data_IF_718042011528
#
_entry.id   IF_718042011528
#
_cell.length_a   1.000
_cell.length_b   1.000
_cell.length_c   1.000
_cell.angle_alpha   90.00
_cell.angle_beta   90.00
_cell.angle_gamma   90.00
#
_symmetry.space_group_name_H-M   'P 1'
#
loop_
_entity.id
_entity.type
_entity.pdbx_description
1 polymer ?
#
# COMPACT_ATOMS: atom_id res chain seq x y z
N UNK A 1 0.52 -25.45 -14.85
CA UNK A 1 1.05 -24.64 -14.90
C UNK A 1 1.41 -23.65 -13.97
N UNK A 2 2.10 -23.38 -12.88
CA UNK A 2 1.93 -22.94 -11.40
C UNK A 2 2.58 -21.75 -11.56
N UNK A 3 3.56 -21.49 -12.41
CA UNK A 3 4.89 -20.68 -11.97
C UNK A 3 4.73 -19.23 -13.17
N UNK A 4 3.66 -18.60 -13.57
CA UNK A 4 3.61 -18.13 -14.32
C UNK A 4 3.76 -16.47 -13.34
N UNK A 5 2.94 -16.68 -12.41
CA UNK A 5 2.65 -15.36 -11.73
C UNK A 5 4.18 -15.21 -10.87
N UNK A 6 4.77 -16.15 -9.76
CA UNK A 6 5.78 -15.80 -9.78
C UNK A 6 6.81 -15.27 -10.10
N UNK A 7 7.00 -15.59 -11.50
CA UNK A 7 7.82 -15.10 -12.26
C UNK A 7 7.48 -13.53 -12.78
N UNK A 8 6.55 -13.16 -12.52
CA UNK A 8 6.07 -11.84 -12.92
C UNK A 8 6.31 -11.14 -11.51
N UNK A 9 5.92 -11.39 -10.34
CA UNK A 9 6.58 -10.72 -8.84
C UNK A 9 7.55 -10.53 -8.96
N UNK A 10 8.59 -11.78 -8.78
CA UNK A 10 10.42 -11.27 -8.83
C UNK A 10 10.46 -10.83 -9.99
N UNK A 11 9.93 -10.04 -11.17
CA UNK A 11 10.30 -9.25 -12.39
C UNK A 11 9.81 -7.85 -11.14
N UNK A 12 8.66 -7.73 -10.56
CA UNK A 12 8.07 -6.41 -10.01
C UNK A 12 9.18 -6.68 -9.45
N UNK A 13 9.80 -7.24 -8.21
CA UNK A 13 10.61 -6.81 -6.78
C UNK A 13 11.95 -6.39 -7.86
N UNK A 14 12.17 -6.88 -9.17
CA UNK A 14 13.74 -6.66 -9.42
C UNK A 14 13.82 -5.26 -9.86
N UNK A 15 12.71 -4.81 -10.52
CA UNK A 15 12.27 -3.16 -10.89
C UNK A 15 12.14 -2.35 -9.84
N UNK A 16 11.44 -2.55 -8.53
CA UNK A 16 11.41 -1.80 -7.46
C UNK A 16 12.75 -1.78 -6.96
N UNK A 17 13.89 -2.34 -6.84
CA UNK A 17 15.09 -2.99 -6.43
C UNK A 17 15.71 -1.56 -7.19
N UNK A 18 15.51 -1.21 -8.20
CA UNK A 18 16.54 -0.58 -9.10
C UNK A 18 15.81 0.54 -8.98
N UNK A 19 14.36 1.11 -8.49
CA UNK A 19 13.78 2.19 -8.28
C UNK A 19 13.96 2.80 -7.28
N UNK A 20 14.60 1.94 -5.91
CA UNK A 20 14.96 2.58 -4.68
C UNK A 20 16.36 3.04 -4.88
N UNK A 21 17.34 2.00 -5.72
CA UNK A 21 18.72 2.80 -6.09
C UNK A 21 18.29 4.09 -6.25
N UNK A 22 17.61 4.17 -7.45
CA UNK A 22 17.61 5.48 -8.07
C UNK A 22 17.42 6.33 -7.25
N UNK A 23 16.20 6.33 -6.30
CA UNK A 23 15.48 7.49 -5.55
C UNK A 23 16.65 7.95 -4.42
N UNK A 24 17.01 6.47 -4.02
CA UNK A 24 18.65 6.95 -3.11
C UNK A 24 19.70 8.03 -3.70
N UNK A 25 19.88 7.74 -5.08
CA UNK A 25 20.71 8.63 -5.50
C UNK A 25 20.10 10.15 -6.22
N UNK A 26 19.09 9.71 -6.41
CA UNK A 26 18.14 11.18 -6.60
C UNK A 26 18.42 12.14 -4.89
N UNK A 27 17.67 11.36 -3.83
CA UNK A 27 18.18 12.03 -2.45
C UNK A 27 19.49 12.54 -1.98
N UNK A 28 20.23 11.98 -2.59
CA UNK A 28 22.32 12.49 -2.31
C UNK A 28 22.32 13.73 -3.12
N UNK A 29 21.29 14.08 -4.27
CA UNK A 29 21.59 14.69 -5.20
C UNK A 29 21.04 16.03 -4.91
N UNK A 30 19.84 16.21 -4.25
CA UNK A 30 18.63 17.26 -4.54
C UNK A 30 19.21 17.86 -3.23
N UNK A 31 19.52 19.18 -3.07
CA UNK A 31 20.08 19.60 -2.20
C UNK A 31 18.27 20.38 -1.12
N UNK A 32 17.32 20.41 -0.87
CA UNK A 32 16.37 20.79 -0.21
C UNK A 32 16.17 19.60 0.70
N UNK A 33 16.33 19.56 1.77
CA UNK A 33 15.76 19.02 3.00
C UNK A 33 14.29 18.42 2.47
N UNK A 34 13.88 19.31 2.33
CA UNK A 34 12.35 18.55 2.39
C UNK A 34 12.13 17.85 1.69
N UNK A 35 12.39 17.95 0.43
CA UNK A 35 12.36 17.34 -0.85
C UNK A 35 13.20 15.87 -0.71
N UNK A 36 14.28 15.61 0.16
CA UNK A 36 15.29 14.97 0.71
C UNK A 36 14.39 13.94 1.71
N UNK A 37 13.31 14.52 2.24
CA UNK A 37 12.93 13.83 3.23
C UNK A 37 11.50 13.12 2.61
N UNK A 38 10.89 13.84 1.50
CA UNK A 38 10.02 13.34 0.61
C UNK A 38 10.34 11.97 0.09
N UNK A 39 11.57 11.79 -0.30
CA UNK A 39 12.12 10.64 -1.33
C UNK A 39 12.48 9.59 -0.15
N UNK A 40 13.00 9.78 1.17
CA UNK A 40 13.11 9.01 1.94
C UNK A 40 11.97 8.34 2.82
N UNK A 41 10.58 8.86 2.60
CA UNK A 41 9.32 8.37 2.90
C UNK A 41 8.86 7.13 1.32
N UNK A 42 8.98 7.67 0.27
CA UNK A 42 9.12 6.97 -0.55
C UNK A 42 9.63 5.45 -0.64
N UNK A 43 11.04 5.57 -0.63
CA UNK A 43 11.98 4.66 -0.85
C UNK A 43 11.20 3.33 0.59
N UNK A 44 11.17 4.08 1.32
CA UNK A 44 10.59 3.26 2.67
C UNK A 44 9.32 2.54 2.53
N UNK A 45 8.32 2.91 1.70
CA UNK A 45 7.20 2.54 1.12
C UNK A 45 7.37 1.52 0.15
N UNK A 46 8.20 1.79 -0.57
CA UNK A 46 8.84 0.88 -1.68
C UNK A 46 9.43 -0.10 -0.94
N UNK A 47 10.15 -0.34 0.10
CA UNK A 47 10.55 -1.28 0.63
C UNK A 47 9.68 -2.40 1.63
N UNK A 48 8.48 -1.57 1.73
CA UNK A 48 7.26 -2.20 2.48
C UNK A 48 6.70 -2.94 1.57
N UNK A 49 6.37 -2.64 0.21
CA UNK A 49 5.87 -3.33 -0.94
C UNK A 49 6.50 -4.57 -1.55
N UNK A 50 7.80 -4.40 -1.36
CA UNK A 50 8.04 -5.32 -2.03
C UNK A 50 8.98 -6.62 -1.14
N UNK A 51 8.54 -6.17 0.30
CA UNK A 51 8.77 -7.68 1.03
C UNK A 51 7.37 -7.99 1.33
N UNK A 52 6.08 -7.56 1.14
CA UNK A 52 5.25 -8.26 0.94
C UNK A 52 4.64 -9.05 -0.56
N UNK A 53 5.52 -8.59 -1.25
CA UNK A 53 5.69 -9.11 -2.50
C UNK A 53 6.56 -10.58 -2.24
N UNK A 54 7.82 -10.68 -1.36
CA UNK A 54 8.23 -11.68 -0.74
C UNK A 54 7.56 -12.62 -0.13
N UNK A 55 6.82 -12.15 1.01
CA UNK A 55 5.82 -12.72 1.65
C UNK A 55 4.77 -13.79 0.97
N UNK A 56 4.00 -13.12 -0.59
CA UNK A 56 3.42 -13.83 -1.28
C UNK A 56 4.10 -15.15 -2.13
N UNK A 57 5.49 -14.94 -2.34
CA UNK A 57 6.59 -15.78 -3.23
C UNK A 57 6.66 -16.92 -2.18
N UNK A 58 6.24 -17.00 -0.87
CA UNK A 58 6.72 -17.60 0.20
C UNK A 58 5.24 -18.11 1.17
N UNK A 59 4.20 -18.04 0.48
CA UNK A 59 2.95 -18.48 0.27
C UNK A 59 2.74 -19.94 -0.62
N UNK A 60 3.67 -19.75 -1.64
CA UNK A 60 3.31 -21.04 -2.25
C UNK A 60 2.81 -22.63 -1.79
N UNK A 61 1.91 -23.04 -1.56
CA UNK A 61 1.93 -24.41 -0.98
C UNK A 61 1.27 -24.32 0.12
N UNK A 62 0.91 -23.12 0.43
CA UNK A 62 -0.16 -22.95 1.82
C UNK A 62 -1.73 -23.27 1.55
N UNK A 63 -2.05 -23.58 2.45
CA UNK A 63 -4.10 -24.13 2.00
C UNK A 63 -4.30 -22.62 2.21
N UNK A 64 -5.30 -22.54 0.69
CA UNK A 64 -6.66 -21.21 0.95
C UNK A 64 -7.12 -21.09 2.45
N UNK A 65 -7.65 -19.72 2.66
CA UNK A 65 -8.14 -19.82 3.87
C UNK A 65 -9.39 -20.90 3.52
N UNK A 66 -9.81 -21.40 4.79
CA UNK A 66 -11.01 -22.66 4.77
C UNK A 66 -12.08 -21.55 4.12
N UNK A 67 -12.24 -20.81 4.27
CA UNK A 67 -13.27 -19.60 3.80
C UNK A 67 -12.93 -18.62 3.08
N UNK A 68 -14.14 -19.04 1.88
CA UNK A 68 -13.68 -17.88 1.12
C UNK A 68 -14.48 -16.29 1.74
N UNK A 69 -13.55 -15.71 1.99
CA UNK A 69 -14.01 -14.01 2.30
C UNK A 69 -14.91 -13.94 0.96
N UNK A 70 -15.67 -13.29 0.55
CA UNK A 70 -16.82 -12.93 0.20
C UNK A 70 -15.53 -12.37 -1.38
N UNK A 71 -16.23 -12.84 -2.56
CA UNK A 71 -15.22 -12.62 -3.55
C UNK A 71 -14.38 -11.00 -3.85
N UNK A 72 -13.69 -10.81 -3.96
CA UNK A 72 -12.55 -9.20 -4.06
C UNK A 72 -13.64 -8.49 -4.75
N UNK A 73 -14.29 -7.48 -4.70
CA UNK A 73 -15.02 -6.71 -5.23
C UNK A 73 -14.26 -5.98 -5.36
N UNK A 74 -13.49 -5.17 -7.22
CA UNK A 74 -12.70 -4.35 -7.20
C UNK A 74 -12.71 -3.07 -5.91
N UNK A 75 -11.77 -2.36 -5.65
CA UNK A 75 -12.22 -1.42 -4.85
C UNK A 75 -13.18 -0.20 -6.27
N UNK A 76 -14.33 0.06 -6.20
CA UNK A 76 -14.67 0.72 -7.07
C UNK A 76 -13.37 2.22 -7.25
N UNK A 77 -13.19 2.76 -8.60
CA UNK A 77 -12.16 3.57 -8.65
C UNK A 77 -11.96 4.63 -7.70
N UNK A 78 -10.93 5.11 -7.11
CA UNK A 78 -11.26 6.12 -6.09
C UNK A 78 -11.40 7.95 -6.84
N UNK A 79 -11.17 7.71 -8.10
CA UNK A 79 -12.05 8.73 -8.61
C UNK A 79 -13.00 9.18 -8.37
N UNK A 80 -13.74 8.73 -7.68
CA UNK A 80 -15.23 9.78 -7.83
C UNK A 80 -14.73 11.04 -7.88
N UNK A 81 -15.66 11.76 -8.40
CA UNK A 81 -15.59 13.34 -9.66
C UNK A 81 -16.49 14.40 -8.25
N UNK A 82 -15.62 14.20 -6.95
CA UNK A 82 -15.56 15.22 -5.37
C UNK A 82 -14.17 15.47 -5.09
N UNK A 83 -13.52 16.08 -5.99
CA UNK A 83 -12.15 16.61 -5.63
C UNK A 83 -12.74 18.22 -5.46
N UNK A 84 -12.83 18.00 -3.44
CA UNK A 84 -13.03 18.85 -3.29
C UNK A 84 -11.50 19.36 -2.81
N UNK A 85 -10.95 20.67 -3.41
CA UNK A 85 -9.63 21.46 -3.62
C UNK A 85 -9.05 21.41 -1.95
N UNK A 86 -10.35 21.76 -1.08
CA UNK A 86 -10.30 22.14 0.17
C UNK A 86 -9.34 20.78 1.30
N UNK A 87 -9.31 19.63 0.60
CA UNK A 87 -8.78 18.41 1.50
C UNK A 87 -7.65 18.19 1.20
N UNK A 88 -6.71 18.76 2.93
CA UNK A 88 -5.29 18.46 3.02
C UNK A 88 -5.25 16.96 2.39
N UNK A 89 -4.10 17.62 1.64
CA UNK A 89 -2.93 15.94 1.33
C UNK A 89 -2.42 14.87 2.25
N UNK A 90 -2.46 15.36 3.39
CA UNK A 90 -1.26 15.22 4.53
C UNK A 90 -2.21 14.33 5.08
N UNK A 91 -3.78 14.34 5.54
CA UNK A 91 -4.68 13.98 5.93
C UNK A 91 -4.87 12.53 6.29
N UNK A 92 -3.91 11.18 7.09
CA UNK A 92 -3.93 9.57 7.17
C UNK A 92 -5.23 9.47 8.57
N UNK A 93 -5.93 8.94 8.14
CA UNK A 93 -6.90 9.07 9.16
C UNK A 93 -6.43 7.39 10.20
N UNK A 94 -6.46 8.22 11.47
CA UNK A 94 -5.48 6.98 12.33
C UNK A 94 -6.64 5.64 12.16
N UNK A 95 -5.85 4.31 12.40
CA UNK A 95 -7.01 3.37 12.04
C UNK A 95 -7.22 3.13 13.24
N UNK A 96 -8.30 2.39 13.56
CA UNK A 96 -9.58 2.43 14.96
C UNK A 96 -8.84 1.25 15.65
N UNK A 97 -8.84 2.04 17.12
CA UNK A 97 -9.88 0.55 18.27
C UNK A 97 -10.77 0.75 18.69
N UNK A 98 -12.19 0.42 18.33
CA UNK A 98 -12.65 -0.77 18.67
C UNK A 98 -13.50 -0.71 19.86
N UNK A 99 -14.97 -1.58 19.75
CA UNK A 99 -16.26 -1.37 19.63
C UNK A 99 -16.85 -1.23 21.07
N UNK A 100 -18.30 -1.02 21.09
CA UNK A 100 -18.92 -1.46 22.36
C UNK A 100 -20.43 -0.99 21.94
N UNK A 101 -21.40 -1.79 21.71
CA UNK A 101 -22.32 -1.77 21.24
C UNK A 101 -23.19 -1.21 23.12
N UNK A 102 -24.34 -0.25 22.63
CA UNK A 102 -25.53 -0.13 23.66
C UNK A 102 -26.37 1.16 23.56
N UNK A 103 -27.37 1.12 23.59
CA UNK A 103 -28.78 2.23 22.99
C UNK A 103 -28.74 3.58 23.45
N UNK A 104 -29.65 4.31 22.54
CA UNK A 104 -29.99 5.33 23.05
C UNK A 104 -29.88 6.88 22.72
N UNK A 105 -30.34 7.45 21.31
CA UNK A 105 -31.64 8.46 22.05
C UNK A 105 -31.96 9.28 20.20
N UNK A 106 -33.01 9.33 20.30
CA UNK A 106 -33.52 10.48 19.98
C UNK A 106 -33.35 11.38 18.88
N UNK A 107 -34.60 11.77 18.47
CA UNK A 107 -34.60 13.27 17.86
C UNK A 107 -33.91 14.02 16.61
N UNK A 108 -34.52 13.77 15.17
CA UNK A 108 -35.29 14.50 14.96
C UNK A 108 -36.23 14.62 13.43
#
# INVERSE_FOLDING_TARGET
MTGAWQDYIKRVIKMDKSEIAQMHKIAQMVPSHHCRCIIQMMIRREKEETETLRMLLGMDGREPCKEPKKPWKPCPPEYGDDYDPDRDPCYDPPWDPMPYTEDEKDDK
#
